data_IF_034502964388
#
_entry.id   IF_034502964388
#
_cell.length_a   1.000
_cell.length_b   1.000
_cell.length_c   1.000
_cell.angle_alpha   90.00
_cell.angle_beta   90.00
_cell.angle_gamma   90.00
#
_symmetry.space_group_name_H-M   'P 1'
#
loop_
_entity.id
_entity.type
_entity.pdbx_description
1 polymer ?
2 non-polymer ?
3 non-polymer ?
4 non-polymer ?
5 water ?
#
# COMPACT_ATOMS: atom_id res chain seq x y z
N UNK A 1 -14.26 -14.61 -4.56
CA UNK A 1 -13.52 -13.90 -3.48
C UNK A 1 -12.40 -13.06 -4.10
N UNK A 2 -12.77 -11.91 -4.64
CA UNK A 2 -11.78 -10.98 -5.12
C UNK A 2 -11.19 -10.14 -4.00
N UNK A 3 -9.91 -9.83 -4.17
CA UNK A 3 -9.15 -9.06 -3.25
C UNK A 3 -8.46 -8.02 -4.07
N UNK A 4 -8.09 -6.93 -3.41
CA UNK A 4 -7.32 -5.88 -4.03
C UNK A 4 -6.13 -5.64 -3.10
N UNK A 5 -4.93 -5.69 -3.68
CA UNK A 5 -3.72 -5.49 -2.90
C UNK A 5 -3.32 -4.01 -3.10
N UNK A 6 -3.50 -3.21 -2.06
CA UNK A 6 -3.28 -1.76 -2.21
C UNK A 6 -1.82 -1.31 -2.17
N UNK A 7 -0.89 -2.23 -2.00
CA UNK A 7 0.51 -1.80 -2.00
C UNK A 7 1.44 -2.94 -2.35
N UNK A 8 1.86 -2.98 -3.61
CA UNK A 8 2.81 -3.96 -4.11
C UNK A 8 4.05 -3.25 -4.61
N UNK A 9 5.20 -3.60 -4.05
CA UNK A 9 6.44 -2.99 -4.55
C UNK A 9 7.01 -3.82 -5.70
N UNK A 10 6.27 -3.82 -6.78
CA UNK A 10 6.47 -4.78 -7.86
C UNK A 10 7.71 -4.47 -8.72
N UNK A 11 8.21 -3.23 -8.65
CA UNK A 11 9.43 -2.88 -9.33
C UNK A 11 10.68 -3.36 -8.58
N UNK A 12 10.51 -3.88 -7.36
CA UNK A 12 11.68 -4.33 -6.59
C UNK A 12 12.65 -5.24 -7.37
N UNK A 13 13.95 -4.97 -7.25
CA UNK A 13 15.00 -5.74 -7.97
C UNK A 13 14.93 -7.18 -7.57
N UNK A 14 14.45 -7.42 -6.37
CA UNK A 14 14.51 -8.77 -5.82
C UNK A 14 13.60 -9.72 -6.59
N UNK A 15 12.66 -9.18 -7.37
CA UNK A 15 11.79 -9.99 -8.22
C UNK A 15 12.45 -10.47 -9.52
N UNK A 16 13.63 -9.93 -9.79
CA UNK A 16 14.43 -10.22 -10.97
C UNK A 16 13.67 -10.38 -12.26
N UNK A 17 12.88 -9.34 -12.55
CA UNK A 17 12.15 -9.22 -13.81
C UNK A 17 11.07 -10.26 -14.03
N UNK A 18 10.66 -10.93 -12.96
CA UNK A 18 9.62 -11.95 -13.07
C UNK A 18 8.23 -11.38 -12.73
N UNK A 19 7.98 -10.11 -13.04
CA UNK A 19 6.74 -9.46 -12.62
C UNK A 19 5.55 -10.10 -13.30
N UNK A 20 5.76 -10.56 -14.53
CA UNK A 20 4.67 -11.10 -15.29
C UNK A 20 4.08 -12.31 -14.58
N UNK A 21 4.95 -13.23 -14.16
CA UNK A 21 4.51 -14.42 -13.45
C UNK A 21 3.85 -14.06 -12.10
N UNK A 22 4.46 -13.12 -11.39
CA UNK A 22 3.93 -12.65 -10.13
C UNK A 22 2.48 -12.14 -10.29
N UNK A 23 2.26 -11.30 -11.30
CA UNK A 23 0.93 -10.83 -11.65
C UNK A 23 -0.01 -11.98 -12.03
N UNK A 24 0.45 -12.91 -12.86
CA UNK A 24 -0.38 -14.08 -13.18
C UNK A 24 -0.79 -14.92 -11.96
N UNK A 25 0.15 -15.21 -11.07
CA UNK A 25 -0.20 -15.94 -9.86
C UNK A 25 -1.20 -15.16 -8.99
N UNK A 26 -1.03 -13.84 -8.87
CA UNK A 26 -1.97 -12.99 -8.11
C UNK A 26 -3.40 -13.09 -8.65
N UNK A 27 -3.57 -12.89 -9.98
CA UNK A 27 -4.88 -12.94 -10.63
C UNK A 27 -5.53 -14.30 -10.42
N UNK A 28 -4.74 -15.36 -10.61
CA UNK A 28 -5.22 -16.73 -10.42
C UNK A 28 -5.69 -16.94 -9.00
N UNK A 29 -5.08 -16.26 -8.04
CA UNK A 29 -5.50 -16.41 -6.66
C UNK A 29 -6.66 -15.49 -6.31
N UNK A 30 -7.14 -14.74 -7.30
CA UNK A 30 -8.26 -13.82 -7.12
C UNK A 30 -7.93 -12.43 -6.61
N UNK A 31 -6.64 -12.07 -6.60
CA UNK A 31 -6.24 -10.69 -6.34
C UNK A 31 -6.30 -9.95 -7.69
N UNK A 32 -7.42 -9.30 -7.97
CA UNK A 32 -7.73 -8.95 -9.34
C UNK A 32 -7.25 -7.54 -9.68
N UNK A 33 -7.00 -6.74 -8.66
CA UNK A 33 -6.40 -5.45 -8.88
C UNK A 33 -5.30 -5.20 -7.86
N UNK A 34 -4.32 -4.40 -8.26
CA UNK A 34 -3.15 -4.14 -7.41
C UNK A 34 -2.70 -2.73 -7.64
N UNK A 35 -2.28 -2.07 -6.56
CA UNK A 35 -1.66 -0.76 -6.63
C UNK A 35 -0.15 -0.94 -6.53
N UNK A 36 0.57 -0.55 -7.58
CA UNK A 36 2.03 -0.60 -7.55
C UNK A 36 2.62 0.67 -6.91
N UNK A 37 3.35 0.50 -5.83
CA UNK A 37 3.71 1.62 -4.97
C UNK A 37 4.92 2.35 -5.55
N UNK A 38 4.82 3.66 -5.73
CA UNK A 38 6.01 4.47 -6.03
C UNK A 38 6.69 4.89 -4.76
N UNK A 39 8.02 4.85 -4.70
CA UNK A 39 8.71 5.33 -3.50
C UNK A 39 9.69 6.48 -3.75
N UNK A 40 9.95 6.78 -5.02
CA UNK A 40 10.77 7.90 -5.42
C UNK A 40 10.24 8.27 -6.81
N UNK A 41 10.68 9.38 -7.39
CA UNK A 41 10.27 9.75 -8.72
C UNK A 41 10.63 8.64 -9.71
N UNK A 42 11.84 8.11 -9.61
CA UNK A 42 12.31 7.04 -10.51
C UNK A 42 11.47 5.76 -10.33
N UNK A 43 11.18 5.38 -9.08
CA UNK A 43 10.49 4.13 -8.87
C UNK A 43 9.02 4.32 -9.23
N UNK A 44 8.49 5.53 -9.02
CA UNK A 44 7.12 5.83 -9.47
C UNK A 44 6.99 5.72 -10.98
N UNK A 45 7.94 6.28 -11.72
CA UNK A 45 7.99 6.11 -13.19
C UNK A 45 8.01 4.62 -13.60
N UNK A 46 8.86 3.82 -12.95
CA UNK A 46 8.98 2.41 -13.29
C UNK A 46 7.69 1.68 -12.96
N UNK A 47 7.02 2.07 -11.87
CA UNK A 47 5.72 1.46 -11.50
C UNK A 47 4.65 1.71 -12.57
N UNK A 48 4.56 2.94 -13.02
CA UNK A 48 3.70 3.26 -14.12
C UNK A 48 4.07 2.44 -15.37
N UNK A 49 5.34 2.45 -15.80
CA UNK A 49 5.80 1.66 -16.95
C UNK A 49 5.45 0.17 -16.84
N UNK A 50 5.50 -0.38 -15.64
CA UNK A 50 5.07 -1.76 -15.43
C UNK A 50 3.59 -1.94 -15.67
N UNK A 51 2.76 -1.05 -15.16
CA UNK A 51 1.31 -1.10 -15.46
C UNK A 51 1.09 -1.10 -16.97
N UNK A 52 1.74 -0.17 -17.64
CA UNK A 52 1.65 -0.12 -19.11
C UNK A 52 2.18 -1.38 -19.81
N UNK A 53 3.30 -1.93 -19.36
CA UNK A 53 3.94 -3.06 -20.04
C UNK A 53 3.08 -4.34 -19.88
N UNK A 54 2.56 -4.55 -18.67
CA UNK A 54 1.85 -5.80 -18.32
C UNK A 54 0.33 -5.81 -18.49
N UNK A 55 -0.30 -4.65 -18.53
CA UNK A 55 -1.76 -4.57 -18.46
C UNK A 55 -2.27 -3.43 -19.36
N UNK A 56 -2.35 -3.69 -20.66
CA UNK A 56 -2.77 -2.68 -21.62
C UNK A 56 -4.16 -2.14 -21.39
N UNK A 57 -5.11 -2.98 -20.98
CA UNK A 57 -6.49 -2.52 -20.85
C UNK A 57 -6.73 -1.59 -19.64
N UNK A 58 -5.89 -1.67 -18.63
CA UNK A 58 -6.08 -0.84 -17.44
C UNK A 58 -7.11 -1.42 -16.51
N UNK A 59 -7.29 -2.73 -16.56
CA UNK A 59 -8.25 -3.39 -15.69
C UNK A 59 -7.65 -3.77 -14.32
N UNK A 60 -6.35 -4.06 -14.28
CA UNK A 60 -5.77 -4.73 -13.11
C UNK A 60 -4.71 -3.91 -12.36
N UNK A 61 -3.80 -3.26 -13.08
CA UNK A 61 -2.59 -2.64 -12.46
C UNK A 61 -2.71 -1.12 -12.47
N UNK A 62 -2.57 -0.52 -11.29
CA UNK A 62 -2.56 0.92 -11.18
C UNK A 62 -1.35 1.31 -10.35
N UNK A 63 -1.02 2.60 -10.33
CA UNK A 63 0.20 3.05 -9.68
C UNK A 63 -0.08 4.13 -8.65
N UNK A 64 0.86 4.35 -7.73
CA UNK A 64 0.93 5.59 -6.94
C UNK A 64 2.22 6.30 -7.33
N UNK A 65 2.26 7.62 -7.12
CA UNK A 65 3.50 8.34 -7.39
C UNK A 65 3.84 9.21 -6.19
N UNK A 66 5.07 9.12 -5.73
CA UNK A 66 5.46 9.91 -4.58
C UNK A 66 6.87 9.60 -4.17
N UNK A 67 7.28 10.23 -3.07
CA UNK A 67 8.63 10.06 -2.53
C UNK A 67 8.52 9.64 -1.07
N UNK A 68 9.11 8.48 -0.78
CA UNK A 68 9.04 7.84 0.54
C UNK A 68 9.93 8.64 1.53
N UNK A 69 9.57 8.63 2.82
CA UNK A 69 10.42 9.38 3.76
C UNK A 69 11.88 8.92 3.74
N UNK A 70 12.16 7.63 3.50
CA UNK A 70 13.60 7.19 3.43
C UNK A 70 14.32 8.01 2.38
N UNK A 71 13.58 8.38 1.34
CA UNK A 71 14.18 9.05 0.20
C UNK A 71 13.84 10.53 0.11
N UNK A 72 13.28 11.09 1.17
CA UNK A 72 12.90 12.51 1.23
C UNK A 72 14.10 13.43 0.88
N UNK A 73 15.31 13.03 1.26
CA UNK A 73 16.52 13.83 1.03
C UNK A 73 16.82 14.08 -0.47
N UNK A 74 16.29 13.21 -1.34
CA UNK A 74 16.41 13.42 -2.78
C UNK A 74 15.39 14.42 -3.31
N UNK A 75 14.46 14.87 -2.47
CA UNK A 75 13.46 15.87 -2.93
C UNK A 75 14.20 17.15 -3.31
N UNK A 76 13.96 17.65 -4.50
CA UNK A 76 14.72 18.80 -4.98
C UNK A 76 13.82 19.80 -5.68
N UNK A 77 14.46 20.81 -6.24
CA UNK A 77 13.78 21.88 -6.92
C UNK A 77 12.85 21.44 -8.10
N UNK A 78 13.22 20.38 -8.82
CA UNK A 78 12.38 19.88 -9.90
C UNK A 78 11.36 18.81 -9.49
N UNK A 79 11.37 18.40 -8.22
CA UNK A 79 10.51 17.30 -7.79
C UNK A 79 9.02 17.62 -7.90
N UNK A 80 8.60 18.78 -7.38
CA UNK A 80 7.18 19.13 -7.38
C UNK A 80 6.69 19.04 -8.82
N UNK A 81 7.46 19.60 -9.74
CA UNK A 81 6.96 19.73 -11.11
C UNK A 81 6.81 18.35 -11.82
N UNK A 82 7.85 17.54 -11.70
CA UNK A 82 7.82 16.19 -12.24
C UNK A 82 6.72 15.35 -11.61
N UNK A 83 6.54 15.46 -10.29
CA UNK A 83 5.53 14.64 -9.64
C UNK A 83 4.11 15.10 -10.05
N UNK A 84 3.91 16.41 -10.16
CA UNK A 84 2.63 16.91 -10.59
C UNK A 84 2.22 16.31 -11.98
N UNK A 85 3.17 16.26 -12.90
CA UNK A 85 2.98 15.63 -14.20
C UNK A 85 2.66 14.13 -14.10
N UNK A 86 3.46 13.40 -13.33
CA UNK A 86 3.24 11.96 -13.17
C UNK A 86 1.87 11.71 -12.58
N UNK A 87 1.52 12.52 -11.58
CA UNK A 87 0.23 12.30 -10.89
C UNK A 87 -0.96 12.46 -11.79
N UNK A 88 -0.79 13.23 -12.88
CA UNK A 88 -1.89 13.51 -13.79
C UNK A 88 -2.06 12.38 -14.83
N UNK A 89 -1.14 11.41 -14.86
CA UNK A 89 -1.38 10.16 -15.59
C UNK A 89 -2.63 9.41 -15.09
N UNK A 90 -3.48 8.93 -16.00
CA UNK A 90 -4.74 8.34 -15.49
C UNK A 90 -4.59 7.04 -14.71
N UNK A 91 -3.48 6.36 -14.89
CA UNK A 91 -3.25 5.10 -14.21
C UNK A 91 -2.70 5.33 -12.82
N UNK A 92 -2.23 6.56 -12.58
CA UNK A 92 -1.71 6.92 -11.29
C UNK A 92 -2.87 7.38 -10.40
N UNK A 93 -3.11 6.72 -9.25
CA UNK A 93 -4.37 6.87 -8.50
C UNK A 93 -4.20 7.51 -7.15
N UNK A 94 -2.96 7.63 -6.71
CA UNK A 94 -2.73 8.27 -5.42
C UNK A 94 -1.34 8.89 -5.30
N UNK A 95 -1.19 9.78 -4.34
CA UNK A 95 0.07 10.38 -3.98
C UNK A 95 0.69 9.53 -2.87
N UNK A 96 1.89 9.05 -3.10
CA UNK A 96 2.59 8.30 -2.07
C UNK A 96 3.34 7.22 -2.80
N UNK A 97 4.07 6.38 -2.08
CA UNK A 97 4.04 6.34 -0.62
C UNK A 97 4.84 7.50 -0.07
N UNK A 98 4.24 8.24 0.87
CA UNK A 98 4.93 9.36 1.47
C UNK A 98 4.62 9.35 2.97
N UNK A 99 5.39 10.06 3.80
CA UNK A 99 5.10 10.07 5.20
C UNK A 99 6.33 10.33 6.02
N UNK A 100 6.46 9.61 7.15
CA UNK A 100 7.54 9.88 8.13
C UNK A 100 8.03 8.55 8.67
N UNK A 101 9.34 8.40 8.78
CA UNK A 101 9.94 7.23 9.40
C UNK A 101 11.11 7.71 10.26
N UNK A 102 10.81 7.89 11.54
CA UNK A 102 11.76 8.40 12.52
C UNK A 102 12.47 7.24 13.22
N UNK A 103 12.10 6.01 12.86
CA UNK A 103 12.80 4.80 13.33
C UNK A 103 14.12 4.63 12.55
N UNK A 104 14.01 4.56 11.22
CA UNK A 104 15.17 4.47 10.36
C UNK A 104 15.97 5.78 10.27
N UNK A 105 15.27 6.91 10.13
CA UNK A 105 15.94 8.19 9.97
C UNK A 105 16.90 8.13 8.77
N UNK A 106 16.48 7.53 7.65
CA UNK A 106 17.35 7.45 6.46
C UNK A 106 17.44 8.79 5.71
N UNK A 107 16.51 9.71 5.99
CA UNK A 107 16.65 11.13 5.67
C UNK A 107 16.51 11.94 6.93
N UNK A 108 17.18 13.11 7.00
CA UNK A 108 16.99 13.99 8.14
C UNK A 108 15.51 14.34 8.33
N UNK A 109 15.07 14.38 9.57
CA UNK A 109 13.68 14.70 9.87
C UNK A 109 13.07 15.96 9.23
N UNK A 110 13.82 17.08 9.22
CA UNK A 110 13.24 18.28 8.62
C UNK A 110 13.00 18.09 7.14
N UNK A 111 13.90 17.35 6.48
CA UNK A 111 13.72 17.04 5.06
C UNK A 111 12.53 16.11 4.83
N UNK A 112 12.31 15.13 5.72
CA UNK A 112 11.11 14.31 5.67
C UNK A 112 9.84 15.16 5.72
N UNK A 113 9.75 16.04 6.71
CA UNK A 113 8.59 16.93 6.85
C UNK A 113 8.35 17.80 5.65
N UNK A 114 9.43 18.34 5.11
CA UNK A 114 9.34 19.17 3.94
C UNK A 114 8.76 18.40 2.74
N UNK A 115 9.28 17.19 2.49
CA UNK A 115 8.80 16.39 1.36
C UNK A 115 7.34 15.98 1.53
N UNK A 116 6.98 15.58 2.75
CA UNK A 116 5.61 15.24 3.08
C UNK A 116 4.63 16.37 2.80
N UNK A 117 4.96 17.55 3.31
CA UNK A 117 4.11 18.71 3.11
C UNK A 117 3.94 19.09 1.68
N UNK A 118 5.00 18.99 0.90
CA UNK A 118 4.88 19.28 -0.51
C UNK A 118 3.96 18.23 -1.20
N UNK A 119 4.00 16.99 -0.73
CA UNK A 119 3.16 15.95 -1.34
C UNK A 119 1.71 16.07 -0.92
N UNK A 120 1.50 16.39 0.34
CA UNK A 120 0.13 16.65 0.80
C UNK A 120 -0.48 17.83 0.06
N UNK A 121 0.32 18.88 -0.17
CA UNK A 121 -0.13 20.04 -0.98
C UNK A 121 -0.53 19.59 -2.40
N UNK A 122 0.30 18.77 -3.05
CA UNK A 122 -0.09 18.23 -4.35
C UNK A 122 -1.40 17.42 -4.35
N UNK A 123 -1.53 16.53 -3.37
CA UNK A 123 -2.74 15.73 -3.19
C UNK A 123 -3.98 16.58 -3.03
N UNK A 124 -3.88 17.62 -2.23
CA UNK A 124 -4.97 18.55 -2.03
C UNK A 124 -5.35 19.31 -3.32
N UNK A 125 -4.37 19.89 -3.99
CA UNK A 125 -4.62 20.60 -5.25
C UNK A 125 -5.11 19.70 -6.37
N UNK A 126 -4.60 18.49 -6.45
CA UNK A 126 -4.99 17.61 -7.56
C UNK A 126 -6.21 16.73 -7.24
N UNK A 127 -6.67 16.81 -5.98
CA UNK A 127 -7.81 16.00 -5.56
C UNK A 127 -7.52 14.49 -5.72
N UNK A 128 -6.37 14.06 -5.19
CA UNK A 128 -6.01 12.65 -5.22
C UNK A 128 -5.80 12.24 -3.77
N UNK A 129 -6.15 10.99 -3.44
CA UNK A 129 -5.98 10.51 -2.05
C UNK A 129 -4.51 10.27 -1.76
N UNK A 130 -4.18 10.09 -0.49
CA UNK A 130 -2.80 9.99 -0.07
C UNK A 130 -2.48 8.62 0.50
N UNK A 131 -1.30 8.09 0.15
CA UNK A 131 -0.89 6.76 0.62
C UNK A 131 0.25 6.98 1.61
N UNK A 132 -0.01 6.85 2.91
CA UNK A 132 0.93 7.31 3.94
C UNK A 132 1.68 6.18 4.60
N UNK A 133 2.95 6.43 4.94
CA UNK A 133 3.77 5.49 5.74
C UNK A 133 4.09 6.23 7.03
N UNK A 134 4.05 5.55 8.16
CA UNK A 134 4.43 6.17 9.41
C UNK A 134 5.10 5.13 10.30
N UNK A 135 6.27 5.46 10.85
CA UNK A 135 6.92 4.60 11.86
C UNK A 135 7.64 5.47 12.88
N UNK A 136 7.27 5.28 14.15
CA UNK A 136 7.72 6.11 15.27
C UNK A 136 7.53 7.58 15.04
N UNK A 137 6.43 7.95 14.40
CA UNK A 137 6.24 9.35 14.06
C UNK A 137 4.76 9.77 14.07
N UNK A 138 3.92 9.04 14.81
CA UNK A 138 2.49 9.28 14.80
C UNK A 138 2.17 10.68 15.32
N UNK A 139 2.93 11.14 16.30
CA UNK A 139 2.69 12.46 16.90
C UNK A 139 2.96 13.57 15.89
N UNK A 140 4.10 13.51 15.19
CA UNK A 140 4.38 14.48 14.15
C UNK A 140 3.43 14.34 12.98
N UNK A 141 3.13 13.11 12.58
CA UNK A 141 2.23 12.92 11.43
C UNK A 141 0.87 13.50 11.71
N UNK A 142 0.33 13.21 12.90
CA UNK A 142 -0.98 13.78 13.28
C UNK A 142 -0.98 15.31 13.26
N UNK A 143 0.03 15.93 13.87
CA UNK A 143 0.16 17.39 13.85
C UNK A 143 0.19 17.96 12.44
N UNK A 144 0.93 17.32 11.54
CA UNK A 144 1.03 17.82 10.17
C UNK A 144 -0.27 17.69 9.40
N UNK A 145 -0.94 16.55 9.56
CA UNK A 145 -2.14 16.23 8.82
C UNK A 145 -3.30 17.18 9.18
N UNK A 146 -3.31 17.63 10.43
CA UNK A 146 -4.38 18.50 10.95
C UNK A 146 -4.72 19.65 10.02
N UNK A 147 -3.67 20.30 9.50
CA UNK A 147 -3.81 21.43 8.61
C UNK A 147 -4.16 21.04 7.17
N UNK A 148 -4.05 19.75 6.85
CA UNK A 148 -4.32 19.30 5.48
C UNK A 148 -5.62 18.52 5.36
N UNK A 149 -6.04 17.84 6.43
CA UNK A 149 -7.01 16.76 6.28
C UNK A 149 -8.32 17.24 5.64
N UNK A 150 -8.77 18.41 6.07
CA UNK A 150 -10.01 18.96 5.54
C UNK A 150 -9.94 19.15 4.06
N UNK A 151 -8.74 19.25 3.51
CA UNK A 151 -8.61 19.53 2.08
C UNK A 151 -8.28 18.28 1.23
N UNK A 152 -8.20 17.12 1.88
CA UNK A 152 -7.86 15.90 1.17
C UNK A 152 -9.11 15.10 0.85
N UNK A 153 -9.17 14.48 -0.32
CA UNK A 153 -10.29 13.55 -0.57
C UNK A 153 -10.22 12.32 0.32
N UNK A 154 -9.02 11.86 0.66
CA UNK A 154 -8.84 10.80 1.67
C UNK A 154 -7.38 10.47 1.86
N UNK A 155 -7.06 9.72 2.91
CA UNK A 155 -5.72 9.22 3.09
C UNK A 155 -5.77 7.90 3.82
N UNK A 156 -4.80 7.02 3.53
CA UNK A 156 -4.72 5.73 4.25
C UNK A 156 -3.40 5.69 4.99
N UNK A 157 -3.41 5.26 6.24
CA UNK A 157 -2.15 4.89 6.90
C UNK A 157 -1.88 3.44 6.55
N UNK A 158 -0.97 3.26 5.59
CA UNK A 158 -0.65 1.94 5.07
C UNK A 158 0.21 1.14 6.07
N UNK A 159 0.05 -0.18 6.02
CA UNK A 159 0.81 -1.07 6.91
C UNK A 159 0.83 -0.54 8.34
N UNK A 160 -0.36 -0.35 8.90
CA UNK A 160 -0.47 0.10 10.27
C UNK A 160 0.06 -0.94 11.25
N UNK A 161 1.00 -0.55 12.10
CA UNK A 161 1.62 -1.47 13.06
C UNK A 161 1.62 -0.97 14.50
N UNK A 162 0.91 0.13 14.74
CA UNK A 162 1.05 0.84 16.02
C UNK A 162 0.08 0.35 17.08
N UNK A 163 -0.09 1.14 18.13
CA UNK A 163 -0.90 0.70 19.26
C UNK A 163 -2.25 1.38 19.27
N UNK A 164 -3.08 1.05 20.26
CA UNK A 164 -4.47 1.47 20.31
C UNK A 164 -4.64 2.99 20.15
N UNK A 165 -3.84 3.78 20.84
CA UNK A 165 -4.07 5.23 20.89
C UNK A 165 -3.81 5.82 19.53
N UNK A 166 -2.76 5.36 18.87
CA UNK A 166 -2.44 5.85 17.52
C UNK A 166 -3.54 5.47 16.53
N UNK A 167 -4.07 4.24 16.66
CA UNK A 167 -5.15 3.81 15.77
C UNK A 167 -6.36 4.71 15.89
N UNK A 168 -6.84 4.89 17.11
CA UNK A 168 -7.99 5.71 17.33
C UNK A 168 -7.75 7.17 16.94
N UNK A 169 -6.55 7.69 17.15
CA UNK A 169 -6.28 9.04 16.64
C UNK A 169 -6.36 9.14 15.10
N UNK A 170 -5.81 8.15 14.38
CA UNK A 170 -5.97 8.13 12.93
C UNK A 170 -7.44 7.99 12.51
N UNK A 171 -8.16 7.10 13.17
CA UNK A 171 -9.57 6.94 12.86
C UNK A 171 -10.36 8.24 13.10
N UNK A 172 -9.99 8.99 14.13
CA UNK A 172 -10.73 10.22 14.46
C UNK A 172 -10.52 11.35 13.41
N UNK A 173 -9.35 11.36 12.78
CA UNK A 173 -9.10 12.16 11.57
C UNK A 173 -9.73 11.61 10.30
N UNK A 174 -10.57 10.59 10.43
CA UNK A 174 -11.21 9.98 9.29
C UNK A 174 -10.22 9.42 8.24
N UNK A 175 -9.19 8.70 8.68
CA UNK A 175 -8.19 8.08 7.79
C UNK A 175 -8.63 6.62 7.54
N UNK A 176 -8.37 6.14 6.35
CA UNK A 176 -8.37 4.69 6.07
C UNK A 176 -7.15 4.03 6.74
N UNK A 177 -7.22 2.71 6.96
CA UNK A 177 -6.13 1.93 7.60
C UNK A 177 -5.83 0.71 6.71
N UNK A 178 -4.55 0.48 6.39
CA UNK A 178 -4.19 -0.66 5.57
C UNK A 178 -3.50 -1.67 6.47
N UNK A 179 -3.85 -2.93 6.30
CA UNK A 179 -3.29 -4.01 7.11
C UNK A 179 -2.57 -5.02 6.21
N UNK A 180 -1.38 -5.44 6.63
CA UNK A 180 -0.50 -6.34 5.86
C UNK A 180 -0.32 -7.64 6.65
N UNK A 181 0.50 -8.55 6.13
CA UNK A 181 1.00 -9.71 6.88
C UNK A 181 1.74 -9.49 8.19
N UNK A 182 2.04 -8.25 8.54
CA UNK A 182 2.47 -7.97 9.92
C UNK A 182 1.45 -8.58 10.92
N UNK A 183 0.17 -8.57 10.57
CA UNK A 183 -0.80 -9.20 11.47
C UNK A 183 -0.60 -10.70 11.73
N UNK A 184 0.05 -11.42 10.80
CA UNK A 184 0.30 -12.86 10.93
C UNK A 184 1.62 -13.13 11.64
N UNK A 185 2.30 -12.08 12.08
CA UNK A 185 3.62 -12.22 12.69
C UNK A 185 3.46 -12.48 14.20
N UNK A 186 3.82 -13.68 14.64
CA UNK A 186 3.58 -14.05 16.04
C UNK A 186 4.48 -13.29 17.04
N UNK A 187 5.53 -12.64 16.53
CA UNK A 187 6.52 -11.94 17.36
C UNK A 187 6.18 -10.47 17.57
N UNK A 188 5.48 -9.86 16.63
CA UNK A 188 5.33 -8.42 16.70
C UNK A 188 3.98 -7.90 16.23
N UNK A 189 3.06 -8.81 15.91
CA UNK A 189 1.78 -8.41 15.34
C UNK A 189 0.56 -8.81 16.13
N UNK A 190 0.76 -9.53 17.24
CA UNK A 190 -0.38 -10.00 18.05
C UNK A 190 -1.17 -8.85 18.67
N UNK A 191 -0.52 -7.72 18.90
CA UNK A 191 -1.22 -6.57 19.47
C UNK A 191 -2.26 -5.99 18.49
N UNK A 192 -2.17 -6.35 17.21
CA UNK A 192 -3.17 -5.91 16.22
C UNK A 192 -4.46 -6.69 16.32
N UNK A 193 -4.39 -7.87 16.93
CA UNK A 193 -5.55 -8.77 17.01
C UNK A 193 -6.77 -8.13 17.66
N UNK A 194 -6.60 -7.51 18.84
CA UNK A 194 -7.73 -6.81 19.46
C UNK A 194 -8.10 -5.50 18.75
N UNK A 195 -7.23 -5.00 17.88
CA UNK A 195 -7.44 -3.68 17.24
C UNK A 195 -8.14 -3.75 15.87
N UNK A 196 -7.86 -4.76 15.06
CA UNK A 196 -8.39 -4.73 13.69
C UNK A 196 -9.89 -4.57 13.64
N UNK A 197 -10.57 -5.18 14.60
CA UNK A 197 -12.03 -5.05 14.72
C UNK A 197 -12.58 -3.65 14.94
N UNK A 198 -11.73 -2.73 15.37
CA UNK A 198 -12.16 -1.34 15.56
C UNK A 198 -12.16 -0.50 14.27
N UNK A 199 -11.58 -1.02 13.19
CA UNK A 199 -11.60 -0.29 11.94
C UNK A 199 -12.96 -0.52 11.27
N UNK A 200 -13.72 0.57 11.03
CA UNK A 200 -15.05 0.37 10.42
C UNK A 200 -14.91 -0.22 9.03
N UNK A 201 -15.89 -1.01 8.59
CA UNK A 201 -16.05 -1.35 7.17
C UNK A 201 -16.17 -0.07 6.42
N UNK A 202 -15.54 0.01 5.26
CA UNK A 202 -15.42 1.25 4.56
C UNK A 202 -14.12 2.00 4.85
N UNK A 203 -13.37 1.59 5.85
CA UNK A 203 -12.07 2.23 6.11
C UNK A 203 -10.89 1.24 6.12
N UNK A 204 -11.16 -0.06 6.02
CA UNK A 204 -10.13 -1.07 6.12
C UNK A 204 -9.77 -1.52 4.70
N UNK A 205 -8.48 -1.52 4.41
CA UNK A 205 -7.98 -2.12 3.16
C UNK A 205 -6.86 -3.12 3.44
N UNK A 206 -6.61 -4.00 2.48
CA UNK A 206 -5.54 -5.00 2.67
C UNK A 206 -4.43 -4.77 1.65
N UNK A 207 -3.22 -5.21 2.01
CA UNK A 207 -2.04 -5.01 1.17
C UNK A 207 -0.99 -6.07 1.51
N UNK A 208 -0.20 -6.48 0.53
CA UNK A 208 0.89 -7.41 0.82
C UNK A 208 2.16 -6.65 1.24
N UNK A 209 2.43 -5.52 0.59
CA UNK A 209 3.75 -4.87 0.69
C UNK A 209 4.83 -5.76 0.10
N UNK A 210 4.45 -6.66 -0.80
CA UNK A 210 5.44 -7.58 -1.37
C UNK A 210 6.58 -6.73 -1.96
N UNK A 211 7.86 -7.20 -1.90
CA UNK A 211 8.32 -8.52 -1.37
C UNK A 211 8.43 -8.62 0.16
N UNK A 212 8.12 -7.53 0.87
CA UNK A 212 8.27 -7.49 2.33
C UNK A 212 7.14 -8.24 3.04
N UNK A 213 7.37 -8.59 4.32
CA UNK A 213 6.27 -9.04 5.19
C UNK A 213 5.56 -10.27 4.65
N UNK A 214 6.36 -11.23 4.20
CA UNK A 214 5.88 -12.59 3.98
C UNK A 214 5.12 -13.03 5.24
N UNK A 215 3.83 -13.40 5.12
CA UNK A 215 3.12 -13.88 6.29
C UNK A 215 3.77 -15.11 6.90
N UNK A 216 4.07 -15.02 8.20
CA UNK A 216 4.84 -16.03 8.88
C UNK A 216 4.06 -17.34 9.08
N UNK A 217 2.74 -17.29 8.92
CA UNK A 217 1.90 -18.48 8.96
C UNK A 217 1.66 -19.14 7.60
N UNK A 218 2.21 -18.56 6.53
CA UNK A 218 2.07 -19.14 5.20
C UNK A 218 2.74 -20.51 5.11
N UNK A 219 2.16 -21.41 4.33
CA UNK A 219 2.82 -22.67 3.97
C UNK A 219 2.21 -23.21 2.67
N UNK A 220 3.06 -23.67 1.71
CA UNK A 220 4.52 -23.69 1.69
C UNK A 220 5.07 -22.25 1.69
N UNK A 221 6.21 -22.03 2.33
CA UNK A 221 6.90 -20.72 2.26
C UNK A 221 7.87 -20.75 1.07
N UNK A 222 7.90 -19.68 0.25
CA UNK A 222 8.93 -19.67 -0.78
C UNK A 222 10.33 -19.64 -0.15
N UNK A 223 11.21 -20.46 -0.71
CA UNK A 223 12.57 -20.54 -0.25
C UNK A 223 13.25 -19.18 -0.35
N UNK A 224 12.86 -18.35 -1.33
CA UNK A 224 13.44 -16.98 -1.46
C UNK A 224 13.09 -16.09 -0.26
N UNK A 225 12.02 -16.43 0.45
CA UNK A 225 11.53 -15.56 1.51
C UNK A 225 10.79 -14.32 0.98
N UNK A 226 10.61 -14.22 -0.34
CA UNK A 226 9.92 -13.06 -0.92
C UNK A 226 8.42 -13.25 -0.79
N UNK A 227 7.75 -12.22 -0.29
CA UNK A 227 6.29 -12.12 -0.35
C UNK A 227 5.85 -11.77 -1.77
N UNK A 228 4.61 -12.12 -2.10
CA UNK A 228 4.00 -11.71 -3.36
C UNK A 228 2.50 -11.50 -3.17
N UNK A 229 1.89 -10.80 -4.14
CA UNK A 229 0.48 -10.48 -3.95
C UNK A 229 -0.43 -11.72 -3.92
N UNK A 230 -0.01 -12.83 -4.54
CA UNK A 230 -0.84 -14.05 -4.43
C UNK A 230 -0.95 -14.59 -3.00
N UNK A 231 -0.11 -14.12 -2.07
CA UNK A 231 -0.21 -14.62 -0.71
C UNK A 231 -1.17 -13.78 0.14
N UNK A 232 -1.79 -12.77 -0.45
CA UNK A 232 -2.73 -11.94 0.28
C UNK A 232 -3.92 -12.68 0.98
N UNK A 233 -4.39 -13.82 0.41
CA UNK A 233 -5.47 -14.55 1.09
C UNK A 233 -5.09 -15.00 2.52
N UNK A 234 -3.82 -15.21 2.80
CA UNK A 234 -3.43 -15.57 4.16
C UNK A 234 -3.60 -14.38 5.10
N UNK A 235 -3.37 -13.18 4.58
CA UNK A 235 -3.66 -11.97 5.33
C UNK A 235 -5.17 -11.84 5.55
N UNK A 236 -5.92 -12.02 4.49
CA UNK A 236 -7.38 -11.99 4.59
C UNK A 236 -7.84 -12.96 5.66
N UNK A 237 -7.31 -14.18 5.65
CA UNK A 237 -7.79 -15.19 6.61
C UNK A 237 -7.66 -14.62 8.03
N UNK A 238 -6.49 -14.11 8.33
CA UNK A 238 -6.15 -13.69 9.68
C UNK A 238 -6.94 -12.44 10.07
N UNK A 239 -7.14 -11.53 9.12
CA UNK A 239 -7.87 -10.29 9.42
C UNK A 239 -9.36 -10.59 9.65
N UNK A 240 -9.93 -11.43 8.80
CA UNK A 240 -11.31 -11.88 8.96
C UNK A 240 -11.56 -12.52 10.34
N UNK A 241 -10.61 -13.34 10.77
CA UNK A 241 -10.76 -14.11 11.98
C UNK A 241 -10.86 -13.13 13.14
N UNK A 242 -9.96 -12.15 13.18
CA UNK A 242 -9.96 -11.26 14.34
C UNK A 242 -11.01 -10.19 14.26
N UNK A 243 -11.63 -10.04 13.09
CA UNK A 243 -12.85 -9.21 12.97
C UNK A 243 -14.15 -9.96 13.23
N UNK A 244 -14.05 -11.27 13.39
CA UNK A 244 -15.22 -12.10 13.65
C UNK A 244 -16.13 -12.07 12.45
N UNK A 245 -15.57 -12.06 11.25
CA UNK A 245 -16.43 -12.14 10.07
C UNK A 245 -15.91 -13.15 9.07
N UNK A 246 -16.79 -13.62 8.18
CA UNK A 246 -16.36 -14.56 7.18
C UNK A 246 -15.33 -13.92 6.26
N UNK A 247 -14.46 -14.76 5.71
CA UNK A 247 -13.48 -14.33 4.76
C UNK A 247 -14.18 -13.65 3.57
N UNK A 248 -15.32 -14.20 3.13
CA UNK A 248 -16.04 -13.65 1.97
C UNK A 248 -16.47 -12.22 2.25
N UNK A 249 -16.89 -11.96 3.49
CA UNK A 249 -17.42 -10.65 3.82
C UNK A 249 -16.27 -9.63 3.95
N UNK A 250 -15.18 -10.00 4.62
CA UNK A 250 -14.00 -9.15 4.68
C UNK A 250 -13.44 -8.84 3.29
N UNK A 251 -13.29 -9.87 2.46
CA UNK A 251 -12.87 -9.66 1.08
C UNK A 251 -13.76 -8.67 0.36
N UNK A 252 -15.09 -8.83 0.52
CA UNK A 252 -16.05 -7.98 -0.20
C UNK A 252 -15.94 -6.53 0.21
N UNK A 253 -15.91 -6.28 1.50
CA UNK A 253 -15.86 -4.88 1.97
C UNK A 253 -14.52 -4.14 1.80
N UNK A 254 -13.40 -4.85 1.97
CA UNK A 254 -12.10 -4.24 1.70
C UNK A 254 -11.96 -3.92 0.22
N UNK A 255 -12.45 -4.82 -0.63
CA UNK A 255 -12.37 -4.60 -2.08
C UNK A 255 -13.25 -3.38 -2.48
N UNK A 256 -14.39 -3.22 -1.84
CA UNK A 256 -15.29 -2.12 -2.21
C UNK A 256 -14.69 -0.83 -1.72
N UNK A 257 -14.10 -0.88 -0.52
CA UNK A 257 -13.37 0.26 0.03
C UNK A 257 -12.22 0.70 -0.90
N UNK A 258 -11.39 -0.25 -1.33
CA UNK A 258 -10.24 0.06 -2.19
C UNK A 258 -10.71 0.61 -3.53
N UNK A 259 -11.79 0.07 -4.08
CA UNK A 259 -12.26 0.55 -5.39
C UNK A 259 -12.66 2.01 -5.31
N UNK A 260 -13.42 2.32 -4.27
CA UNK A 260 -13.80 3.66 -3.99
C UNK A 260 -12.61 4.59 -3.68
N UNK A 261 -11.69 4.14 -2.81
CA UNK A 261 -10.58 4.99 -2.40
C UNK A 261 -9.70 5.36 -3.60
N UNK A 262 -9.41 4.39 -4.45
CA UNK A 262 -8.53 4.65 -5.60
C UNK A 262 -9.30 4.93 -6.91
N UNK A 263 -10.63 4.94 -6.85
CA UNK A 263 -11.44 5.08 -8.08
C UNK A 263 -11.15 4.04 -9.15
N UNK A 264 -11.21 2.77 -8.77
CA UNK A 264 -10.96 1.67 -9.71
C UNK A 264 -12.22 1.21 -10.42
N UNK A 265 -12.07 0.67 -11.64
CA UNK A 265 -13.26 0.20 -12.38
C UNK A 265 -13.79 -1.12 -11.83
N UNK A 266 -15.10 -1.32 -11.95
CA UNK A 266 -15.78 -2.56 -11.57
C UNK A 266 -15.20 -3.80 -12.26
N UNK A 267 -15.51 -4.97 -11.72
CA UNK A 267 -15.04 -6.26 -12.28
C UNK A 267 -15.43 -6.45 -13.76
N UNK A 268 -14.68 -7.29 -14.46
CA UNK A 268 -14.73 -7.42 -15.94
C UNK A 268 -14.53 -6.10 -16.71
N UNK A 277 -4.84 -20.94 -15.20
CA UNK A 277 -3.62 -21.59 -14.70
C UNK A 277 -2.63 -21.80 -15.86
N UNK A 278 -1.39 -21.33 -15.69
CA UNK A 278 -0.30 -21.58 -16.67
C UNK A 278 0.99 -22.03 -15.97
N UNK A 279 1.72 -22.94 -16.60
CA UNK A 279 2.85 -23.61 -15.94
C UNK A 279 4.11 -22.74 -15.85
N UNK A 280 4.33 -21.91 -16.87
CA UNK A 280 5.52 -21.05 -16.93
C UNK A 280 5.55 -20.07 -15.76
N UNK A 281 4.36 -19.70 -15.27
CA UNK A 281 4.25 -18.69 -14.22
C UNK A 281 4.21 -19.30 -12.80
N UNK A 282 4.39 -20.62 -12.68
CA UNK A 282 4.53 -21.28 -11.37
C UNK A 282 5.86 -22.04 -11.23
N UNK A 283 7.01 -21.37 -11.45
CA UNK A 283 8.27 -22.10 -11.27
C UNK A 283 8.39 -22.60 -9.84
N UNK A 284 8.86 -23.83 -9.67
CA UNK A 284 8.96 -24.43 -8.34
C UNK A 284 10.31 -24.07 -7.76
N UNK A 285 10.34 -23.85 -6.45
CA UNK A 285 11.59 -23.60 -5.73
C UNK A 285 12.50 -22.60 -6.46
N UNK A 286 11.87 -21.56 -6.99
CA UNK A 286 12.51 -20.39 -7.57
C UNK A 286 13.58 -19.74 -6.67
N UNK A 287 14.73 -19.39 -7.25
CA UNK A 287 15.65 -18.40 -6.64
C UNK A 287 14.87 -17.08 -6.41
X LIG B 1 5.58 1.95 3.97
X LIG C 1 11.66 -1.20 4.38
X LIG C 1 12.64 -1.23 5.19
X LIG C 1 11.60 -0.32 3.49
X LIG C 1 10.56 -2.25 4.46
X LIG C 1 9.18 -1.62 4.67
X LIG C 1 8.29 -2.59 5.27
X LIG C 1 8.60 -1.19 3.31
X LIG C 1 7.66 0.00 3.43
X LIG C 1 8.07 1.15 3.16
X LIG C 1 6.46 -0.16 3.80
X LIG C 1 9.29 -0.45 5.63
X LIG C 1 8.46 -0.35 6.57
X LIG C 1 10.18 0.42 5.51
X LIG D 1 13.81 2.75 0.46
X LIG D 1 14.78 3.49 0.16
X LIG D 1 14.13 1.74 1.13
X LIG D 1 12.38 3.02 0.05
#
# INVERSE_FOLDING_TARGET
MQLIDIGVNLTNSSFHDQQAAIVERALEAGVTQMLLTGTSLAVSEQALELCQQLDASGAHLFATAGVHPHDAKAWDTDSERQLRLLLSEPRVRAVGECGLDFNRDFSPRPLQEKALEAQLTLAAQLRLPVFLHERDASERLLAILKDYRDHLTGAVVHCFTGEREALFAYLDLDLHIGITGWICDERRGTHLHPLVGNIPEGRLMLESDAPYLLPRSLRPKPKSGRNEPAFLPEVLREVALHRGESAEHTAAHTTATARDFFQLPAENLYFQSHHHHHHWSHPQFEK
ZN ZN
CIT C1 O1 O2 C2 C3 O7 C4 C5 O3 O4 C6 O5 O6
ACT C O OXT CH3
#
